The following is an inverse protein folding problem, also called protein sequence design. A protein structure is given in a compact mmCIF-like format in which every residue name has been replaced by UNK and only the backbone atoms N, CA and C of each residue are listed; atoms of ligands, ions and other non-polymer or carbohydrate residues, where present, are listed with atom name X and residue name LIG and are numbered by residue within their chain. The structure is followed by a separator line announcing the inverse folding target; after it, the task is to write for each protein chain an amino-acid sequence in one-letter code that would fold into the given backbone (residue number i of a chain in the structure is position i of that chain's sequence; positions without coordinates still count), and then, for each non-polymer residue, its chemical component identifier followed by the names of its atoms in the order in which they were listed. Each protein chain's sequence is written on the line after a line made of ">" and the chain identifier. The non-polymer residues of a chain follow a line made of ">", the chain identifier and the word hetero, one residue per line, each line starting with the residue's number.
data_IF_443430837791
#
_entry.id   IF_443430837791
#
_cell.length_a   1.000
_cell.length_b   1.000
_cell.length_c   1.000
_cell.angle_alpha   90.00
_cell.angle_beta   90.00
_cell.angle_gamma   90.00
#
_symmetry.space_group_name_H-M   'P 1'
#
loop_
_entity.id
_entity.type
_entity.pdbx_description
1 polymer ?
#
# COMPACT_ATOMS: atom_id res chain seq x y z
N UNK A 1 -11.15 -22.81 15.35
CA UNK A 1 -11.27 -23.18 14.06
C UNK A 1 -9.26 -22.69 13.53
N UNK A 2 -8.96 -23.69 12.76
CA UNK A 2 -7.33 -23.44 13.15
C UNK A 2 -7.20 -22.97 11.84
N UNK A 3 -6.05 -22.05 11.46
CA UNK A 3 -5.62 -21.82 10.09
C UNK A 3 -4.56 -22.95 9.28
N UNK A 4 -4.86 -23.21 8.03
CA UNK A 4 -4.10 -24.31 7.50
C UNK A 4 -2.61 -23.30 7.51
N UNK A 5 -1.36 -24.09 7.10
CA UNK A 5 -0.03 -23.49 7.06
C UNK A 5 -0.13 -22.54 5.49
N UNK A 6 -1.15 -23.07 4.68
CA UNK A 6 -1.23 -22.07 3.64
C UNK A 6 -1.85 -20.89 3.36
N UNK A 7 -2.98 -20.61 4.54
CA UNK A 7 -3.43 -19.09 5.08
C UNK A 7 -2.58 -18.60 5.73
N UNK A 8 -1.75 -19.23 7.10
CA UNK A 8 -0.98 -18.31 7.61
C UNK A 8 -0.27 -17.49 6.72
N UNK A 9 0.62 -18.63 5.88
CA UNK A 9 1.63 -18.40 4.55
C UNK A 9 0.95 -16.71 3.48
N UNK A 10 -0.42 -16.93 3.28
CA UNK A 10 -1.04 -16.28 2.51
C UNK A 10 -1.14 -15.07 3.40
N UNK A 11 -1.47 -14.95 4.88
CA UNK A 11 -1.25 -13.87 5.55
C UNK A 11 -0.21 -13.21 5.81
N UNK A 12 0.79 -14.10 6.40
CA UNK A 12 1.97 -13.14 6.45
C UNK A 12 2.73 -12.35 4.94
N UNK A 13 2.64 -12.87 3.88
CA UNK A 13 2.52 -12.10 2.39
C UNK A 13 1.88 -11.18 2.56
N UNK A 14 0.67 -10.95 2.75
CA UNK A 14 -0.11 -9.73 2.32
C UNK A 14 0.11 -8.88 3.51
N UNK A 15 0.80 -9.35 4.80
CA UNK A 15 1.04 -8.31 5.69
C UNK A 15 2.27 -8.09 5.79
N UNK A 16 3.74 -8.61 4.72
CA UNK A 16 4.50 -7.72 4.79
C UNK A 16 4.45 -6.71 3.80
N UNK A 17 3.70 -7.29 2.45
CA UNK A 17 3.47 -6.30 1.48
C UNK A 17 2.65 -4.76 1.62
N UNK A 18 1.85 -5.05 2.45
CA UNK A 18 0.64 -4.18 3.11
C UNK A 18 2.40 -3.09 4.23
N UNK A 19 2.66 -3.95 4.97
CA UNK A 19 3.63 -2.63 5.75
C UNK A 19 4.78 -2.53 5.02
N UNK A 20 5.45 -3.22 4.21
CA UNK A 20 6.74 -2.29 2.75
C UNK A 20 5.46 -1.07 2.48
N UNK A 21 4.66 -1.25 1.89
CA UNK A 21 3.69 -0.09 1.07
C UNK A 21 3.37 1.20 2.24
N UNK A 22 3.22 1.21 3.13
CA UNK A 22 2.78 1.76 4.04
C UNK A 22 4.41 2.52 4.44
N UNK A 23 5.09 1.99 4.56
CA UNK A 23 6.75 2.43 5.26
C UNK A 23 7.18 3.39 3.86
N UNK A 24 7.09 2.80 2.50
CA UNK A 24 7.25 3.42 1.46
C UNK A 24 6.38 4.65 1.35
N UNK A 25 4.96 4.64 1.40
CA UNK A 25 4.09 5.59 0.92
C UNK A 25 4.32 6.94 1.83
N UNK A 26 4.36 6.52 3.48
CA UNK A 26 5.21 7.74 4.19
C UNK A 26 6.16 8.25 3.85
N UNK A 27 7.38 7.46 3.41
CA UNK A 27 8.69 8.06 3.09
C UNK A 27 8.54 9.34 1.91
N UNK A 28 7.66 8.55 0.97
CA UNK A 28 7.91 9.19 -0.24
C UNK A 28 6.79 10.60 -0.16
N UNK A 29 5.86 10.57 1.34
CA UNK A 29 4.81 11.60 1.37
C UNK A 29 5.87 12.67 1.73
N UNK A 30 6.82 12.80 2.84
CA UNK A 30 8.20 13.31 3.51
C UNK A 30 8.85 13.62 2.47
N UNK A 31 9.22 13.00 1.61
CA UNK A 31 10.17 13.30 0.42
C UNK A 31 9.97 14.14 -0.45
N UNK A 32 8.64 14.01 -1.12
CA UNK A 32 7.60 14.66 -1.72
C UNK A 32 7.95 16.36 -1.16
N UNK A 33 7.67 16.50 0.19
CA UNK A 33 7.53 17.89 0.43
C UNK A 33 8.75 18.56 0.46
N UNK A 34 9.95 18.14 0.36
CA UNK A 34 10.93 18.73 0.54
C UNK A 34 11.77 18.85 -0.99
N UNK A 35 11.25 18.50 -2.05
CA UNK A 35 11.46 18.71 -3.35
C UNK A 35 11.32 20.41 -3.50
N UNK A 36 11.89 20.84 -4.71
CA UNK A 36 11.71 21.96 -5.35
C UNK A 36 10.77 22.71 -5.59
N UNK A 37 10.23 21.72 -6.85
CA UNK A 37 8.93 22.15 -7.24
C UNK A 37 7.84 20.87 -6.43
N UNK A 38 7.06 21.49 -4.65
CA UNK A 38 6.80 20.52 -4.01
C UNK A 38 4.96 21.06 -5.18
N UNK A 39 4.96 21.62 -5.57
CA UNK A 39 3.05 21.65 -6.31
C UNK A 39 3.12 20.87 -6.79
N UNK A 40 4.19 20.64 -7.49
CA UNK A 40 3.92 19.77 -8.72
C UNK A 40 3.81 17.99 -7.88
N UNK A 41 4.10 18.09 -6.31
CA UNK A 41 3.77 16.65 -6.01
C UNK A 41 2.72 16.28 -5.07
N UNK A 42 1.72 17.72 -5.21
CA UNK A 42 0.46 17.33 -4.45
C UNK A 42 0.16 16.08 -4.42
N UNK A 43 -0.66 16.02 -5.50
CA UNK A 43 -1.37 14.50 -6.11
C UNK A 43 -0.76 13.10 -5.38
N UNK A 44 0.96 13.01 -5.47
CA UNK A 44 1.78 12.20 -5.03
C UNK A 44 1.59 12.08 -3.29
N UNK A 45 1.53 13.27 -2.91
CA UNK A 45 1.42 13.40 -1.63
C UNK A 45 0.35 12.92 -0.98
N UNK A 46 -1.05 13.24 -1.60
CA UNK A 46 -2.05 12.71 -0.94
C UNK A 46 -2.61 11.50 -1.08
N UNK A 47 -2.24 11.20 -2.22
CA UNK A 47 -2.51 9.79 -2.54
C UNK A 47 -1.53 8.60 -1.68
N UNK A 48 -0.06 9.03 -1.08
CA UNK A 48 0.73 8.00 -0.42
C UNK A 48 -0.22 8.43 0.99
N UNK A 49 -0.54 9.61 1.56
CA UNK A 49 -0.94 9.42 2.90
C UNK A 49 -2.31 8.42 2.83
N UNK A 50 -3.14 8.66 2.15
CA UNK A 50 -4.88 8.03 1.89
C UNK A 50 -3.96 6.03 1.57
N UNK A 51 -3.14 6.15 0.50
CA UNK A 51 -2.46 4.68 1.01
C UNK A 51 -2.00 3.99 2.23
N UNK A 52 -0.89 4.98 2.59
CA UNK A 52 -0.65 4.36 3.80
C UNK A 52 -1.72 4.17 4.99
N UNK A 53 -2.72 5.36 4.66
CA UNK A 53 -3.70 4.93 6.27
C UNK A 53 -4.50 3.80 5.86
N UNK A 54 -4.78 3.57 4.80
CA UNK A 54 -5.56 2.28 3.80
C UNK A 54 -4.68 1.06 4.33
N UNK A 55 -3.71 1.18 3.76
CA UNK A 55 -2.63 0.28 4.42
C UNK A 55 -2.51 -0.35 5.52
N UNK A 56 -2.45 0.37 6.65
CA UNK A 56 -2.29 0.29 7.94
C UNK A 56 -3.54 -0.62 8.22
N UNK A 57 -4.61 -0.04 7.75
CA UNK A 57 -6.15 -0.78 8.50
C UNK A 57 -5.89 -1.33 8.17
N UNK A 58 -6.14 -2.02 6.95
CA UNK A 58 -6.24 -3.34 6.44
C UNK A 58 -4.96 -4.87 7.27
N UNK A 59 -3.85 -3.65 6.90
CA UNK A 59 -3.00 -4.65 8.02
C UNK A 59 -3.51 -5.53 9.58
N UNK A 60 -4.25 -4.18 9.84
CA UNK A 60 -4.73 -4.70 10.86
C UNK A 60 -5.85 -5.81 11.04
N UNK A 61 -6.84 -5.27 10.19
CA UNK A 61 -7.75 -6.64 10.39
C UNK A 61 -7.25 -8.43 9.52
N UNK A 62 -6.24 -7.67 8.94
CA UNK A 62 -5.62 -8.86 8.21
C UNK A 62 -5.00 -9.62 9.51
N UNK A 63 -3.94 -9.11 10.54
CA UNK A 63 -3.68 -9.51 11.40
C UNK A 63 -4.21 -10.13 12.63
N UNK A 64 -5.67 -9.58 12.76
CA UNK A 64 -6.17 -10.26 13.69
C UNK A 64 -7.36 -11.29 13.07
N UNK A 65 -7.62 -11.54 11.83
CA UNK A 65 -8.36 -12.66 11.06
C UNK A 65 -9.78 -11.74 11.22
N UNK A 66 -9.84 -10.28 11.04
CA UNK A 66 -11.31 -9.81 10.77
C UNK A 66 -12.06 -10.06 9.70
N UNK A 67 -13.10 -9.94 9.94
CA UNK A 67 -14.06 -10.62 8.49
C UNK A 67 -14.26 -9.23 7.49
N UNK A 68 -13.62 -7.91 8.20
CA UNK A 68 -14.02 -6.88 7.40
C UNK A 68 -12.88 -6.49 6.50
N UNK A 69 -11.70 -7.65 6.79
CA UNK A 69 -10.99 -7.61 6.10
C UNK A 69 -10.78 -7.44 4.24
N UNK A 70 -11.88 -8.35 4.27
CA UNK A 70 -12.24 -9.17 2.39
C UNK A 70 -13.13 -7.74 1.55
N UNK A 71 -13.35 -6.74 3.09
CA UNK A 71 -14.04 -5.88 2.50
C UNK A 71 -13.04 -4.60 2.02
N UNK A 72 -12.59 -4.37 2.96
CA UNK A 72 -11.86 -3.27 3.04
C UNK A 72 -10.34 -3.36 2.03
N UNK A 73 -9.74 -4.86 1.89
CA UNK A 73 -9.14 -5.25 0.74
C UNK A 73 -9.12 -4.34 -0.52
N UNK A 74 -10.43 -4.36 -0.70
CA UNK A 74 -11.09 -3.95 -2.55
C UNK A 74 -10.29 -2.90 -2.43
N UNK A 75 -10.62 -2.06 -1.64
CA UNK A 75 -10.35 -0.29 -1.37
C UNK A 75 -8.60 0.43 -1.73
N UNK A 76 -8.35 -1.11 -0.34
CA UNK A 76 -6.73 -1.24 -0.81
C UNK A 76 -6.34 -0.99 -1.71
N UNK A 77 -6.44 -2.49 -2.79
CA UNK A 77 -6.27 -2.67 -3.65
C UNK A 77 -6.00 -0.95 -5.36
N UNK A 78 -7.73 -0.45 -5.00
CA UNK A 78 -7.76 0.81 -5.80
C UNK A 78 -6.91 1.87 -5.70
N UNK A 79 -6.41 2.01 -3.84
CA UNK A 79 -5.73 2.93 -3.50
C UNK A 79 -4.18 2.33 -4.23
N UNK A 80 -3.90 1.61 -3.52
CA UNK A 80 -2.93 1.07 -4.24
C UNK A 80 -2.28 1.50 -5.82
N UNK A 81 -3.02 0.91 -6.72
CA UNK A 81 -3.13 0.98 -8.02
C UNK A 81 -3.19 2.42 -8.58
N UNK A 82 -3.88 3.52 -7.99
CA UNK A 82 -3.87 4.98 -8.47
C UNK A 82 -2.51 5.57 -7.71
N UNK A 83 -1.69 5.13 -6.44
CA UNK A 83 -0.67 5.45 -6.03
C UNK A 83 0.48 5.19 -6.94
N UNK A 84 0.36 3.87 -7.03
CA UNK A 84 1.44 3.34 -8.02
C UNK A 84 1.26 4.18 -9.77
N UNK A 85 0.50 4.31 -10.21
CA UNK A 85 0.28 5.53 -11.46
C UNK A 85 0.85 6.81 -11.14
N UNK A 86 0.47 7.62 -10.16
CA UNK A 86 0.70 8.53 -9.69
C UNK A 86 2.10 8.99 -9.60
N UNK A 87 2.65 8.04 -8.93
CA UNK A 87 4.03 8.54 -8.38
C UNK A 87 4.58 7.60 -9.49
N UNK A 88 4.44 6.72 -10.22
CA UNK A 88 5.22 6.08 -11.28
C UNK A 88 5.47 7.61 -12.29
N UNK A 89 4.68 8.77 -12.26
CA UNK A 89 4.62 10.07 -13.44
C UNK A 89 6.29 10.96 -12.94
N UNK A 90 6.36 10.86 -11.93
CA UNK A 90 7.63 11.08 -11.11
C UNK A 90 8.62 10.41 -11.30
N UNK A 91 10.11 11.16 -11.36
CA UNK A 91 11.06 10.92 -11.84
C UNK A 91 12.37 10.55 -10.77
N UNK A 92 11.84 10.83 -9.31
CA UNK A 92 12.63 10.91 -8.45
C UNK A 92 12.82 9.54 -7.76
N UNK A 93 13.79 9.28 -6.85
CA UNK A 93 13.81 8.00 -6.69
C UNK A 93 12.44 7.50 -5.63
N UNK A 94 12.46 8.16 -4.80
CA UNK A 94 11.98 7.74 -4.03
C UNK A 94 10.10 7.13 -4.41
N UNK A 95 9.85 8.39 -5.14
CA UNK A 95 8.40 8.06 -6.44
C UNK A 95 8.71 7.16 -6.75
N UNK A 96 9.64 6.32 -7.63
CA UNK A 96 9.97 4.86 -8.44
C UNK A 96 9.76 3.85 -7.49
N UNK A 97 10.16 3.81 -5.98
CA UNK A 97 10.40 3.39 -5.45
C UNK A 97 8.68 2.86 -4.25
N UNK A 98 8.05 4.22 -4.41
CA UNK A 98 6.51 4.03 -3.66
C UNK A 98 5.61 3.24 -4.99
N UNK A 99 5.94 3.33 -5.65
CA UNK A 99 5.28 2.86 -7.37
C UNK A 99 5.39 1.61 -7.23
N UNK A 100 6.64 1.12 -6.96
CA UNK A 100 6.39 -0.40 -7.11
C UNK A 100 6.38 -0.88 -6.03
N UNK A 101 6.29 -0.25 -4.68
CA UNK A 101 5.74 -0.69 -3.33
C UNK A 101 4.30 -1.21 -3.68
N UNK A 102 3.19 -0.11 -4.12
CA UNK A 102 2.67 -0.15 -4.33
C UNK A 102 1.85 -1.44 -5.22
N UNK A 103 2.50 -1.40 -6.17
CA UNK A 103 1.69 -2.48 -7.51
C UNK A 103 2.40 -3.92 -7.01
N UNK A 104 3.76 -3.93 -6.01
CA UNK A 104 3.19 -5.22 -5.23
C UNK A 104 2.97 -5.80 -4.39
N UNK A 105 2.03 -4.53 -3.37
CA UNK A 105 0.93 -4.38 -2.78
C UNK A 105 -0.35 -4.91 -3.01
N UNK A 106 -1.18 -4.16 -4.05
CA UNK A 106 -1.82 -4.71 -5.04
C UNK A 106 -2.28 -5.61 -5.21
N UNK A 107 -1.00 -6.47 -6.15
CA UNK A 107 -0.74 -8.07 -5.96
C UNK A 107 -0.86 -8.86 -5.18
N UNK A 108 -0.23 -9.10 -4.20
CA UNK A 108 -0.23 -9.22 -3.10
C UNK A 108 -1.94 -9.72 -2.78
N UNK A 109 -2.42 -8.35 -2.71
CA UNK A 109 -3.93 -8.32 -2.04
C UNK A 109 -4.91 -8.64 -2.85
N UNK A 110 -5.12 -8.56 -4.27
CA UNK A 110 -5.21 -9.44 -4.99
C UNK A 110 -5.83 -10.74 -4.97
N UNK A 111 -4.11 -11.41 -4.70
CA UNK A 111 -4.23 -12.76 -4.77
C UNK A 111 -4.72 -13.64 -3.06
N UNK A 112 -4.94 -12.54 -2.29
CA UNK A 112 -5.42 -12.63 -1.27
C UNK A 112 -6.82 -12.41 -0.75
N UNK A 113 -7.58 -12.13 -1.42
CA UNK A 113 -8.55 -11.13 -2.13
C UNK A 113 -9.54 -12.74 -2.44
N UNK A 114 -8.82 -13.21 -3.87
CA UNK A 114 -9.05 -14.30 -4.54
C UNK A 114 -9.23 -15.74 -3.95
#
# INVERSE_FOLDING_TARGET
>A
MTNSPASATQNQAVLDALNRCVAACEYCATACLGEEHVQHMTDCIRLDRDCADICALVARLVARGSEHAKHLIKECIEVCTKCANECAKHNHPHCQQCAAACRACAETCQQYAG
#
